data_IF_340549538530
#
_entry.id   IF_340549538530
#
_cell.length_a   1.000
_cell.length_b   1.000
_cell.length_c   1.000
_cell.angle_alpha   90.00
_cell.angle_beta   90.00
_cell.angle_gamma   90.00
#
_symmetry.space_group_name_H-M   'P 1'
#
loop_
_entity.id
_entity.type
_entity.pdbx_description
1 polymer ?
#
# COMPACT_ATOMS: atom_id res chain seq x y z
N UNK A 1 -24.70 -14.78 -3.25
CA UNK A 1 -24.06 -13.62 -3.11
C UNK A 1 -24.83 -12.41 -3.68
N UNK A 2 -25.33 -11.57 -3.24
CA UNK A 2 -25.60 -10.88 -4.28
C UNK A 2 -24.26 -9.49 -4.54
N UNK A 3 -23.89 -9.52 -5.55
CA UNK A 3 -23.08 -8.27 -5.35
C UNK A 3 -23.55 -6.99 -5.05
N UNK A 4 -24.65 -6.06 -5.04
CA UNK A 4 -24.70 -5.14 -4.55
C UNK A 4 -24.79 -4.92 -2.94
N UNK A 5 -24.94 -5.70 -2.15
CA UNK A 5 -24.54 -5.81 -1.17
C UNK A 5 -23.71 -5.39 -0.13
N UNK A 6 -23.38 -4.53 0.90
CA UNK A 6 -22.33 -3.92 1.20
C UNK A 6 -20.92 -4.96 1.59
N UNK A 7 -19.78 -4.96 1.35
CA UNK A 7 -18.78 -5.23 1.70
C UNK A 7 -17.90 -4.59 2.48
N UNK A 8 -17.81 -3.52 3.51
CA UNK A 8 -17.24 -2.44 4.04
C UNK A 8 -18.15 -1.52 4.74
N UNK A 9 -18.08 -0.45 5.34
CA UNK A 9 -17.97 0.84 5.93
C UNK A 9 -16.79 1.37 6.92
N UNK A 10 -17.29 2.33 6.20
CA UNK A 10 -15.76 2.94 7.23
C UNK A 10 -16.03 4.59 7.02
N UNK A 11 -15.73 4.66 8.43
CA UNK A 11 -16.23 6.64 8.80
C UNK A 11 -14.98 7.23 8.34
N UNK A 12 -15.68 8.49 8.05
CA UNK A 12 -14.54 9.44 7.57
C UNK A 12 -15.13 10.91 8.07
N UNK A 13 -13.88 11.91 8.35
CA UNK A 13 -14.15 12.78 9.02
C UNK A 13 -15.60 13.79 8.40
N UNK A 14 -17.01 14.22 8.81
CA UNK A 14 -17.74 14.80 8.31
C UNK A 14 -17.78 16.24 8.71
N UNK A 15 -17.81 17.07 7.73
CA UNK A 15 -17.50 18.72 7.59
C UNK A 15 -18.62 19.32 8.65
N UNK A 16 -19.19 18.38 9.25
CA UNK A 16 -20.54 18.67 9.95
C UNK A 16 -19.85 18.49 11.65
N UNK A 17 -18.57 17.66 11.71
CA UNK A 17 -18.08 17.58 13.40
C UNK A 17 -18.83 15.99 13.75
N UNK A 18 -19.42 15.71 12.99
CA UNK A 18 -20.19 13.94 12.79
C UNK A 18 -19.23 13.18 11.96
N UNK A 19 -18.51 12.38 12.38
CA UNK A 19 -18.01 11.14 11.20
C UNK A 19 -19.44 10.68 10.22
N UNK A 20 -18.78 10.79 9.28
CA UNK A 20 -19.83 10.00 8.28
C UNK A 20 -19.68 8.55 7.60
N UNK A 21 -20.37 7.45 7.54
CA UNK A 21 -20.29 6.13 7.28
C UNK A 21 -20.07 6.24 5.43
N UNK A 22 -19.26 6.00 5.00
CA UNK A 22 -19.05 5.15 3.53
C UNK A 22 -19.36 4.02 3.50
N UNK A 23 -20.15 3.34 2.83
CA UNK A 23 -20.99 2.21 2.76
C UNK A 23 -20.10 1.84 1.31
N UNK A 24 -19.44 0.58 1.17
CA UNK A 24 -18.82 0.15 -0.06
C UNK A 24 -20.03 -1.27 -0.61
N UNK A 25 -19.91 -1.07 -1.86
CA UNK A 25 -21.01 -2.13 -2.31
C UNK A 25 -19.80 -3.88 -2.66
N UNK A 26 -20.02 -4.93 -2.74
CA UNK A 26 -18.92 -6.04 -3.43
C UNK A 26 -18.53 -5.34 -4.97
N UNK A 27 -19.51 -5.26 -5.66
CA UNK A 27 -19.24 -4.60 -6.88
C UNK A 27 -18.03 -3.64 -7.52
N UNK A 28 -18.07 -2.78 -6.09
CA UNK A 28 -17.32 -1.68 -6.35
C UNK A 28 -15.40 -2.38 -5.97
N UNK A 29 -15.37 -3.39 -5.13
CA UNK A 29 -13.92 -3.96 -4.96
C UNK A 29 -13.95 -4.93 -6.00
N UNK A 30 -14.68 -5.45 -6.62
CA UNK A 30 -14.51 -6.51 -7.71
C UNK A 30 -14.11 -5.56 -8.98
N UNK A 31 -14.51 -4.52 -9.07
CA UNK A 31 -14.37 -3.57 -9.92
C UNK A 31 -12.71 -3.16 -10.07
N UNK A 32 -12.19 -2.45 -8.66
CA UNK A 32 -11.35 -1.97 -8.25
C UNK A 32 -10.27 -3.06 -8.73
N UNK A 33 -10.25 -4.63 -7.94
CA UNK A 33 -9.32 -5.12 -8.38
C UNK A 33 -9.38 -5.76 -9.95
N UNK A 34 -10.33 -5.85 -10.41
CA UNK A 34 -10.59 -6.06 -11.97
C UNK A 34 -9.31 -4.82 -12.78
N UNK A 35 -9.87 -3.90 -12.34
CA UNK A 35 -9.15 -2.90 -13.11
C UNK A 35 -7.55 -2.71 -12.85
N UNK A 36 -7.08 -3.25 -11.64
CA UNK A 36 -5.89 -3.36 -10.66
C UNK A 36 -5.00 -4.94 -11.17
N UNK A 37 -5.64 -6.02 -11.37
CA UNK A 37 -5.73 -7.17 -11.45
C UNK A 37 -3.94 -7.45 -12.21
N UNK A 38 -3.93 -6.63 -13.67
CA UNK A 38 -2.46 -7.09 -14.52
C UNK A 38 -1.70 -6.29 -13.47
N UNK A 39 -1.49 -5.36 -13.04
CA UNK A 39 -0.78 -4.84 -11.99
C UNK A 39 -0.42 -6.02 -10.66
N UNK A 40 -1.55 -5.96 -10.26
CA UNK A 40 -1.05 -6.97 -9.39
C UNK A 40 -0.55 -8.41 -9.30
N UNK A 41 -0.76 -9.11 -10.27
CA UNK A 41 -0.02 -9.85 -10.72
C UNK A 41 0.88 -10.12 -11.50
N UNK A 42 1.97 -8.96 -11.40
CA UNK A 42 3.13 -8.86 -12.06
C UNK A 42 3.83 -9.11 -11.00
N UNK A 43 4.33 -9.72 -11.13
CA UNK A 43 5.65 -10.21 -10.28
C UNK A 43 6.55 -10.98 -10.81
N UNK A 44 7.69 -10.29 -10.23
CA UNK A 44 8.89 -11.61 -10.60
C UNK A 44 9.38 -13.08 -10.33
N UNK A 45 9.48 -13.60 -11.63
CA UNK A 45 9.03 -15.33 -12.21
C UNK A 45 7.70 -15.86 -11.37
N UNK A 46 6.65 -15.01 -11.53
CA UNK A 46 5.62 -15.50 -11.39
C UNK A 46 5.36 -16.37 -9.76
N UNK A 47 6.46 -15.78 -8.39
CA UNK A 47 6.05 -16.41 -7.22
C UNK A 47 5.23 -15.57 -6.57
N UNK A 48 4.72 -16.24 -5.06
CA UNK A 48 4.33 -15.60 -4.83
C UNK A 48 5.10 -14.14 -3.97
N UNK A 49 4.08 -13.55 -3.61
CA UNK A 49 4.47 -12.09 -2.82
C UNK A 49 4.09 -11.94 -1.18
N UNK A 50 4.53 -11.02 -0.45
CA UNK A 50 4.44 -11.30 0.86
C UNK A 50 4.30 -9.49 0.87
N UNK A 51 2.84 -8.98 1.46
CA UNK A 51 2.71 -7.90 1.69
C UNK A 51 2.28 -7.67 2.82
N UNK A 52 2.57 -6.43 3.14
CA UNK A 52 1.96 -5.92 4.64
C UNK A 52 0.80 -4.92 5.05
N UNK A 53 0.57 -6.00 5.58
CA UNK A 53 -0.95 -5.21 6.33
C UNK A 53 -0.72 -3.73 7.24
N UNK A 54 0.06 -2.69 7.07
CA UNK A 54 0.49 -1.61 7.68
C UNK A 54 -0.64 -0.79 8.06
N UNK A 55 -1.51 -0.31 7.45
CA UNK A 55 -2.60 0.90 7.68
C UNK A 55 -3.81 -0.02 8.54
N UNK A 56 -3.77 1.05 9.99
CA UNK A 56 -5.18 0.95 10.82
C UNK A 56 -6.71 0.38 9.75
N UNK A 57 -7.27 -0.99 10.15
CA UNK A 57 -8.65 -1.43 9.98
C UNK A 57 -9.63 -0.18 9.57
N UNK A 58 -9.40 0.93 10.09
CA UNK A 58 -9.90 2.26 10.03
C UNK A 58 -9.90 2.97 9.10
N UNK A 59 -9.20 2.35 8.06
CA UNK A 59 -8.94 3.42 6.73
C UNK A 59 -8.49 2.38 5.65
N UNK A 60 -9.63 2.78 4.62
CA UNK A 60 -9.73 2.16 3.58
C UNK A 60 -8.62 1.39 2.54
N UNK A 61 -7.10 1.40 2.85
CA UNK A 61 -6.12 1.20 2.71
C UNK A 61 -6.12 -0.19 2.98
N UNK A 62 -6.16 -0.45 4.09
CA UNK A 62 -6.32 -2.27 5.08
C UNK A 62 -6.76 -2.54 4.17
N UNK A 63 -8.02 -2.61 3.44
CA UNK A 63 -8.54 -3.00 2.87
C UNK A 63 -7.99 -3.65 1.49
N UNK A 64 -7.12 -2.66 0.71
CA UNK A 64 -6.40 -3.01 -0.28
C UNK A 64 -5.38 -4.26 0.05
N UNK A 65 -4.60 -3.70 1.38
CA UNK A 65 -3.71 -4.74 1.75
C UNK A 65 -3.96 -5.78 1.67
N UNK A 66 -5.56 -6.30 2.57
CA UNK A 66 -6.14 -7.33 2.65
C UNK A 66 -6.37 -8.21 1.43
N UNK A 67 -7.34 -7.80 0.20
CA UNK A 67 -7.65 -8.14 -0.30
C UNK A 67 -6.85 -8.03 -1.24
N UNK A 68 -6.27 -7.21 -1.64
CA UNK A 68 -4.75 -7.39 -2.81
C UNK A 68 -3.77 -8.67 -2.77
N UNK A 69 -3.38 -9.02 -1.43
CA UNK A 69 -2.78 -10.43 -0.68
C UNK A 69 -3.83 -11.55 -1.25
N UNK A 70 -4.76 -11.31 -0.03
CA UNK A 70 -5.68 -12.98 -0.70
C UNK A 70 -6.45 -13.20 -1.69
N UNK A 71 -6.57 -12.30 -2.61
CA UNK A 71 -7.14 -12.78 -3.74
C UNK A 71 -6.31 -13.13 -5.02
N UNK A 72 -4.96 -12.64 -4.49
CA UNK A 72 -3.77 -13.17 -5.26
C UNK A 72 -3.02 -14.36 -4.97
N UNK A 73 -3.43 -14.84 -4.23
CA UNK A 73 -2.32 -15.87 -3.21
C UNK A 73 -1.71 -15.39 -2.53
N UNK A 74 -1.18 -14.01 -2.32
CA UNK A 74 -0.36 -14.01 -1.41
C UNK A 74 -0.33 -13.79 -0.43
N UNK A 75 1.21 -13.83 0.21
CA UNK A 75 0.85 -13.78 1.94
C UNK A 75 0.58 -12.73 3.07
N UNK A 76 0.28 -12.47 3.49
CA UNK A 76 0.15 -10.99 4.40
C UNK A 76 0.66 -10.96 5.75
N UNK A 77 1.33 -10.63 5.69
CA UNK A 77 1.97 -9.97 6.80
C UNK A 77 1.37 -8.85 7.99
N UNK A 78 0.70 -9.26 8.92
CA UNK A 78 0.07 -8.30 9.94
C UNK A 78 1.32 -8.01 11.34
N UNK A 79 2.19 -6.56 10.93
CA UNK A 79 2.69 -6.02 12.23
C UNK A 79 1.64 -6.12 13.71
N UNK A 80 2.37 -5.68 14.39
CA UNK A 80 1.73 -5.09 15.60
C UNK A 80 2.15 -3.37 15.60
N UNK A 81 1.35 -3.12 16.57
CA UNK A 81 0.97 -1.45 16.64
C UNK A 81 2.45 -0.77 16.71
N UNK A 82 3.35 -1.37 17.51
CA UNK A 82 4.60 -0.53 17.68
C UNK A 82 5.62 -0.95 16.61
N UNK A 83 5.47 -1.74 15.60
CA UNK A 83 6.86 -2.13 14.75
C UNK A 83 5.76 -1.08 13.48
N UNK A 84 4.36 -0.72 13.58
CA UNK A 84 4.08 0.20 12.30
C UNK A 84 4.09 1.26 12.25
N UNK A 85 4.76 2.03 13.91
CA UNK A 85 4.83 3.26 14.29
C UNK A 85 6.57 3.60 14.66
N UNK A 86 7.23 2.53 14.14
CA UNK A 86 8.84 2.42 14.43
C UNK A 86 9.36 1.76 13.41
N UNK A 87 10.06 3.02 12.32
CA UNK A 87 10.82 2.78 11.16
C UNK A 87 11.89 1.60 10.85
N UNK A 88 12.85 1.86 12.06
CA UNK A 88 13.62 0.65 12.57
C UNK A 88 13.25 -0.91 12.91
N UNK A 89 12.06 -1.33 13.77
CA UNK A 89 11.17 -1.95 13.37
C UNK A 89 10.40 -2.74 12.54
N UNK A 90 9.90 -1.71 11.52
CA UNK A 90 9.13 -1.86 10.49
C UNK A 90 10.23 -2.36 9.36
N UNK A 91 11.93 -2.10 9.17
CA UNK A 91 12.82 -2.60 8.06
C UNK A 91 13.25 -3.48 8.83
N UNK A 92 13.09 -3.82 10.15
CA UNK A 92 13.29 -5.40 10.49
C UNK A 92 12.70 -6.38 9.98
N UNK A 93 11.48 -6.05 10.44
CA UNK A 93 9.96 -6.82 10.18
C UNK A 93 10.11 -7.01 8.38
N UNK A 94 10.66 -5.84 7.46
CA UNK A 94 10.24 -6.12 6.17
C UNK A 94 11.73 -7.46 6.02
N UNK A 95 12.32 -7.64 6.31
CA UNK A 95 13.89 -8.20 6.03
C UNK A 95 13.32 -9.53 6.37
N UNK A 96 13.32 -9.58 7.91
CA UNK A 96 12.74 -10.77 8.82
C UNK A 96 11.64 -11.71 7.59
N UNK A 97 10.65 -11.05 7.12
CA UNK A 97 9.16 -11.56 7.15
C UNK A 97 9.32 -11.78 5.22
N UNK A 98 10.55 -11.09 4.93
CA UNK A 98 11.09 -11.03 3.22
C UNK A 98 9.62 -10.38 2.40
N UNK A 99 9.38 -9.06 2.94
CA UNK A 99 7.65 -8.40 2.64
C UNK A 99 7.96 -7.31 1.55
N UNK A 100 7.54 -8.22 0.64
CA UNK A 100 8.08 -8.21 -0.95
C UNK A 100 7.16 -6.81 -1.27
N UNK A 101 5.84 -6.56 -0.57
CA UNK A 101 5.03 -5.44 -0.88
C UNK A 101 4.54 -4.34 0.02
N UNK A 102 4.67 -3.27 0.01
CA UNK A 102 4.20 -2.24 0.96
C UNK A 102 3.62 -1.27 0.62
N UNK A 103 2.44 -0.74 1.39
CA UNK A 103 1.56 0.51 1.01
C UNK A 103 2.01 1.61 1.58
N UNK A 104 1.92 2.64 2.01
CA UNK A 104 2.18 4.23 2.21
C UNK A 104 2.25 5.09 2.30
N UNK A 105 1.55 6.61 2.66
CA UNK A 105 1.99 7.73 2.88
C UNK A 105 3.05 7.81 2.00
N UNK A 106 3.46 9.06 1.69
CA UNK A 106 4.99 9.56 0.60
C UNK A 106 5.49 10.14 1.89
N UNK A 107 4.90 10.83 3.41
CA UNK A 107 5.68 11.10 4.25
C UNK A 107 6.13 9.78 5.23
N UNK A 108 5.45 8.58 4.86
CA UNK A 108 5.75 7.76 5.61
C UNK A 108 7.01 7.10 5.01
N UNK A 109 7.20 7.04 3.95
CA UNK A 109 8.09 6.08 2.99
C UNK A 109 9.02 7.12 2.98
N UNK A 110 9.20 8.30 3.07
CA UNK A 110 10.16 9.57 3.06
C UNK A 110 11.42 8.85 4.24
N UNK A 111 10.33 8.65 5.79
CA UNK A 111 11.24 8.21 7.11
C UNK A 111 11.56 7.00 7.20
N UNK A 112 10.86 5.88 6.32
CA UNK A 112 11.55 4.89 5.96
C UNK A 112 12.89 4.73 5.31
N UNK A 113 13.11 5.26 3.87
CA UNK A 113 13.86 5.22 3.75
C UNK A 113 14.86 6.36 4.17
N UNK A 114 14.98 7.21 4.80
CA UNK A 114 16.02 8.04 5.70
C UNK A 114 16.70 7.55 6.80
N UNK A 115 15.36 6.44 7.78
CA UNK A 115 16.35 5.33 9.01
C UNK A 115 16.83 4.15 7.96
N UNK A 116 16.25 3.56 6.98
CA UNK A 116 16.91 2.98 5.94
C UNK A 116 18.53 3.18 6.20
N UNK A 117 19.04 3.83 5.29
CA UNK A 117 20.04 4.60 5.15
C UNK A 117 21.10 5.10 6.15
N UNK A 118 20.55 5.60 7.19
CA UNK A 118 21.28 5.52 8.22
C UNK A 118 21.66 4.29 9.28
N UNK A 119 21.13 3.52 8.83
CA UNK A 119 21.23 2.42 9.59
C UNK A 119 21.18 0.75 9.63
N UNK A 120 21.01 0.48 7.96
CA UNK A 120 21.12 -0.95 7.56
C UNK A 120 21.73 -0.56 5.91
N UNK A 121 22.61 -1.56 5.82
CA UNK A 121 23.82 -1.60 4.62
C UNK A 121 23.11 -2.87 3.85
N UNK A 122 22.07 -3.63 4.05
CA UNK A 122 21.25 -4.90 2.82
C UNK A 122 20.20 -3.41 2.54
N UNK A 123 20.14 -3.80 1.02
CA UNK A 123 18.91 -2.64 0.33
C UNK A 123 17.30 -3.68 0.48
N UNK A 124 16.56 -3.02 0.90
CA UNK A 124 15.27 -3.57 0.96
C UNK A 124 14.59 -4.48 -0.06
N UNK A 125 14.09 -5.73 0.28
CA UNK A 125 13.54 -6.97 -0.51
C UNK A 125 12.60 -6.37 -0.93
N UNK A 126 12.07 -5.30 -1.23
CA UNK A 126 10.69 -4.70 -1.97
C UNK A 126 10.64 -4.66 -3.74
N UNK A 127 9.70 -5.41 -3.59
CA UNK A 127 9.63 -5.42 -5.36
C UNK A 127 8.50 -4.65 -5.42
N UNK A 128 7.75 -4.13 -4.33
CA UNK A 128 6.68 -2.80 -4.76
C UNK A 128 6.41 -2.40 -3.82
N UNK A 129 5.93 -0.60 -4.12
CA UNK A 129 5.46 0.50 -2.98
C UNK A 129 4.59 0.81 -3.16
N UNK A 130 3.25 1.05 -3.26
CA UNK A 130 2.43 1.82 -3.76
C UNK A 130 1.76 2.87 -2.61
N UNK A 131 2.14 4.02 -2.99
CA UNK A 131 1.78 5.67 -2.62
C UNK A 131 0.33 5.46 -3.11
N UNK A 132 0.21 6.87 -1.74
CA UNK A 132 -1.02 7.31 -1.96
C UNK A 132 -1.96 8.31 -0.49
N UNK A 133 -2.61 8.90 -0.70
CA UNK A 133 -3.12 9.44 0.81
C UNK A 133 -2.61 10.69 0.92
N UNK A 134 -1.08 11.01 0.21
CA UNK A 134 -1.02 12.82 0.74
C UNK A 134 -0.06 13.15 -1.11
N UNK A 135 -0.07 14.54 -0.91
CA UNK A 135 0.94 15.10 -2.19
C UNK A 135 2.34 13.91 -2.26
N UNK A 136 2.43 13.63 -3.58
CA UNK A 136 3.82 12.88 -3.64
C UNK A 136 5.00 14.11 -4.11
N UNK A 137 6.06 14.08 -3.84
CA UNK A 137 7.00 14.99 -4.85
C UNK A 137 8.14 13.81 -4.76
N UNK A 138 8.13 13.36 -6.50
CA UNK A 138 8.80 12.98 -6.68
C UNK A 138 10.49 13.07 -6.78
N UNK A 139 11.03 13.84 -6.46
CA UNK A 139 12.10 14.57 -6.53
C UNK A 139 13.11 13.58 -5.37
N UNK A 140 12.49 13.43 -3.95
CA UNK A 140 12.73 12.80 -2.82
C UNK A 140 12.93 11.18 -2.94
N UNK A 141 12.74 10.89 -4.33
CA UNK A 141 12.57 9.04 -4.47
C UNK A 141 13.67 8.53 -5.04
N UNK A 142 14.45 9.47 -5.89
CA UNK A 142 15.42 9.25 -7.09
C UNK A 142 16.76 8.54 -6.34
N UNK A 143 17.12 8.93 -5.43
CA UNK A 143 18.44 8.32 -4.68
C UNK A 143 17.75 6.76 -4.25
N UNK A 144 16.53 6.78 -4.20
CA UNK A 144 16.18 5.46 -3.36
C UNK A 144 15.56 4.57 -4.72
N UNK A 145 15.20 4.96 -5.90
CA UNK A 145 15.39 4.30 -7.07
C UNK A 145 16.25 3.86 -7.63
N UNK A 146 18.09 4.54 -7.72
CA UNK A 146 18.63 4.27 -8.34
C UNK A 146 19.40 3.33 -7.31
N UNK A 147 19.01 3.26 -6.05
CA UNK A 147 19.49 2.13 -5.03
C UNK A 147 19.24 0.78 -5.36
N UNK A 148 17.43 0.93 -5.98
CA UNK A 148 16.33 -0.40 -5.56
C UNK A 148 15.77 -0.44 -6.91
N UNK A 149 16.62 -0.25 -8.24
CA UNK A 149 16.24 -0.33 -9.64
C UNK A 149 14.82 -1.31 -9.94
N UNK A 150 14.88 -2.54 -8.81
CA UNK A 150 13.64 -3.27 -9.36
C UNK A 150 12.20 -3.14 -8.47
N UNK A 151 12.25 -1.92 -7.67
CA UNK A 151 11.17 -1.65 -7.00
C UNK A 151 10.77 -0.96 -7.83
N UNK A 152 9.60 -1.37 -7.70
CA UNK A 152 7.98 -0.48 -8.55
C UNK A 152 7.22 0.10 -7.85
N UNK A 153 7.54 1.37 -7.85
CA UNK A 153 6.98 2.79 -6.46
C UNK A 153 5.87 2.78 -7.72
N UNK A 154 4.51 2.91 -7.28
CA UNK A 154 2.95 3.24 -8.02
C UNK A 154 2.40 4.64 -6.84
N UNK A 155 1.98 5.88 -7.30
CA UNK A 155 1.06 6.76 -6.58
C UNK A 155 -0.09 6.87 -7.20
N UNK A 156 -1.08 5.96 -6.37
CA UNK A 156 -2.18 5.83 -6.48
C UNK A 156 -2.95 7.13 -5.75
N UNK A 157 -4.05 7.75 -5.81
CA UNK A 157 -5.17 8.66 -5.70
C UNK A 157 -6.67 7.64 -5.77
N UNK A 158 -7.38 8.28 -4.82
CA UNK A 158 -8.74 7.88 -4.67
C UNK A 158 -9.35 8.40 -3.27
N UNK A 159 -10.39 8.78 -2.98
CA UNK A 159 -10.89 8.70 -1.55
C UNK A 159 -12.12 7.68 -1.33
N UNK A 160 -12.22 7.74 0.35
CA UNK A 160 -12.55 6.75 0.64
C UNK A 160 -14.39 6.27 -0.20
N UNK A 161 -14.92 7.68 -0.40
CA UNK A 161 -16.17 7.55 -1.34
C UNK A 161 -16.00 6.64 -2.65
N UNK A 162 -15.19 6.63 -3.04
CA UNK A 162 -14.36 6.18 -4.66
C UNK A 162 -14.19 4.82 -4.65
N UNK A 163 -13.99 4.07 -3.45
CA UNK A 163 -13.36 2.84 -3.21
C UNK A 163 -12.04 3.10 -3.53
N UNK A 164 -11.16 3.60 -2.32
CA UNK A 164 -9.74 3.31 -1.86
C UNK A 164 -9.42 3.92 -3.33
N UNK A 165 -8.82 3.47 -4.34
CA UNK A 165 -8.20 4.11 -5.71
C UNK A 165 -8.90 3.88 -6.97
N UNK A 166 -8.77 5.04 -7.77
CA UNK A 166 -9.70 5.91 -8.98
C UNK A 166 -8.59 6.08 -10.28
N UNK A 167 -7.48 6.38 -9.59
CA UNK A 167 -6.38 6.50 -10.33
C UNK A 167 -5.10 5.89 -10.33
N UNK A 168 -4.40 5.92 -11.34
CA UNK A 168 -2.69 5.35 -10.63
C UNK A 168 -1.81 5.96 -11.61
N UNK A 169 -0.22 6.26 -11.07
CA UNK A 169 0.76 6.47 -11.90
C UNK A 169 1.82 5.88 -11.82
N UNK A 170 2.48 4.77 -12.22
CA UNK A 170 3.81 4.61 -11.99
C UNK A 170 5.08 5.41 -11.95
N UNK A 171 5.81 5.32 -11.20
CA UNK A 171 6.68 6.40 -11.27
C UNK A 171 8.24 5.41 -11.67
N UNK A 172 9.04 6.20 -12.51
CA UNK A 172 9.88 5.63 -13.04
C UNK A 172 11.09 6.75 -12.45
N UNK A 173 12.04 6.42 -12.79
CA UNK A 173 13.30 7.22 -12.40
C UNK A 173 14.06 8.51 -12.48
N UNK A 174 13.13 8.57 -14.12
CA UNK A 174 12.56 9.87 -14.90
C UNK A 174 11.64 10.61 -14.46
N UNK A 175 10.78 10.29 -14.07
CA UNK A 175 9.57 11.30 -13.73
C UNK A 175 9.47 12.08 -12.10
#
# INVERSE_FOLDING_TARGET
>A
PNPHHPAYLIYTSGSTGTPKGVTIPQTNLIHLFNATHQYLTHTPDHTPQTWCQFHSYAFDFSVWEILGALLHGHTLIIPNHNTTRSPHDLITLIHQEHITTLCQTPTALYHLINTHQQHHQQPLPLHRIILGGETLDPTRLTTFHQQHPHTHIINMYGITETTIHVTHHPLNPNT
#
